data_IF_139712674158
#
_entry.id   IF_139712674158
#
_cell.length_a   1.000
_cell.length_b   1.000
_cell.length_c   1.000
_cell.angle_alpha   90.00
_cell.angle_beta   90.00
_cell.angle_gamma   90.00
#
_symmetry.space_group_name_H-M   'P 1'
#
loop_
_entity.id
_entity.type
_entity.pdbx_description
1 polymer ?
#
# COMPACT_ATOMS: atom_id res chain seq x y z
N UNK A 1 -30.02 5.64 23.54
CA UNK A 1 -29.31 6.25 23.97
C UNK A 1 -27.78 5.80 24.07
N UNK A 2 -27.09 5.26 23.12
CA UNK A 2 -25.72 4.97 23.51
C UNK A 2 -25.29 5.01 22.28
N UNK A 3 -24.00 6.45 22.19
CA UNK A 3 -23.41 6.78 21.33
C UNK A 3 -22.27 5.39 20.96
N UNK A 4 -21.63 5.34 19.97
CA UNK A 4 -20.51 5.81 19.58
C UNK A 4 -20.22 5.44 17.96
N UNK A 5 -19.53 6.61 17.60
CA UNK A 5 -19.23 6.22 15.64
C UNK A 5 -18.70 5.02 15.98
N UNK A 6 -18.90 4.26 14.63
CA UNK A 6 -17.53 3.83 13.73
C UNK A 6 -17.76 4.38 12.78
N UNK A 7 -16.57 5.38 12.53
CA UNK A 7 -15.92 6.11 11.50
C UNK A 7 -16.11 5.50 10.04
N UNK A 8 -16.16 6.07 9.02
CA UNK A 8 -16.66 5.70 7.81
C UNK A 8 -16.10 4.80 7.37
N UNK A 9 -16.68 4.31 6.62
CA UNK A 9 -16.62 3.10 5.82
C UNK A 9 -15.05 3.09 4.48
N UNK A 10 -14.20 4.20 4.62
CA UNK A 10 -13.03 4.38 4.03
C UNK A 10 -11.56 3.27 4.50
N UNK A 11 -12.21 2.11 4.23
CA UNK A 11 -11.32 1.11 4.08
C UNK A 11 -11.04 0.38 2.53
N UNK A 12 -11.18 1.11 1.76
CA UNK A 12 -10.27 0.88 0.28
C UNK A 12 -8.92 0.59 0.58
N UNK A 13 -8.47 -0.16 1.40
CA UNK A 13 -7.30 -0.36 2.14
C UNK A 13 -6.71 -1.59 0.96
N UNK A 14 -6.33 -0.81 0.25
CA UNK A 14 -5.76 -1.47 -1.19
C UNK A 14 -4.82 -2.05 -0.35
N UNK A 15 -4.25 -3.36 -0.18
CA UNK A 15 -3.22 -4.22 0.20
C UNK A 15 -1.92 -4.24 -1.09
N UNK A 16 -0.96 -3.88 -0.87
CA UNK A 16 -0.01 -4.61 -1.84
C UNK A 16 0.61 -5.82 -1.70
N UNK A 17 -0.10 -6.95 -1.90
CA UNK A 17 0.72 -8.12 -2.27
C UNK A 17 1.98 -8.56 -2.75
N UNK A 18 2.48 -8.18 -2.53
CA UNK A 18 3.98 -8.87 -2.87
C UNK A 18 4.74 -10.18 -3.41
N UNK A 19 4.00 -11.46 -2.57
CA UNK A 19 3.83 -12.55 -3.05
C UNK A 19 2.81 -12.90 -4.59
N UNK A 20 2.35 -11.91 -4.41
CA UNK A 20 1.69 -11.93 -6.20
C UNK A 20 2.34 -11.38 -7.38
N UNK A 21 2.87 -12.03 -8.05
CA UNK A 21 3.72 -11.37 -9.26
C UNK A 21 2.85 -10.39 -10.01
N UNK A 22 1.35 -10.76 -10.42
CA UNK A 22 0.72 -10.13 -11.10
C UNK A 22 0.71 -8.78 -10.46
N UNK A 23 -0.09 -8.94 -9.01
CA UNK A 23 -0.49 -7.73 -8.26
C UNK A 23 0.88 -6.81 -7.88
N UNK A 24 2.38 -7.82 -7.75
CA UNK A 24 2.91 -6.69 -8.01
C UNK A 24 3.51 -5.97 -9.13
N UNK A 25 3.92 -6.52 -10.25
CA UNK A 25 3.94 -5.66 -11.91
C UNK A 25 2.72 -4.81 -11.39
N UNK A 26 1.49 -4.87 -10.98
CA UNK A 26 -0.01 -3.70 -10.86
C UNK A 26 0.94 -2.73 -10.32
N UNK A 27 1.37 -3.00 -9.14
CA UNK A 27 1.58 -1.73 -8.21
C UNK A 27 2.47 -1.12 -8.43
N UNK A 28 3.84 -1.98 -8.97
CA UNK A 28 4.69 -1.11 -9.57
C UNK A 28 4.49 -0.16 -11.03
N UNK A 29 4.05 -0.88 -11.49
CA UNK A 29 3.34 0.37 -13.02
C UNK A 29 2.64 1.32 -11.93
N UNK A 30 1.96 1.54 -11.07
CA UNK A 30 0.70 2.19 -10.43
C UNK A 30 1.62 3.26 -9.84
N UNK A 31 3.22 3.33 -9.26
CA UNK A 31 3.82 4.00 -8.35
C UNK A 31 4.80 4.46 -9.40
N UNK A 32 5.29 3.52 -10.32
CA UNK A 32 6.34 3.99 -11.02
C UNK A 32 7.81 3.50 -10.91
N UNK A 33 7.67 2.36 -10.09
CA UNK A 33 8.39 2.16 -9.92
C UNK A 33 9.03 0.44 -9.83
N UNK A 34 9.89 0.18 -9.54
CA UNK A 34 10.47 -1.02 -9.87
C UNK A 34 9.71 -2.36 -8.80
N UNK A 35 9.70 -3.65 -9.35
CA UNK A 35 9.16 -4.87 -8.27
C UNK A 35 9.86 -5.03 -7.00
N UNK A 36 11.13 -4.81 -6.80
CA UNK A 36 12.48 -4.75 -6.06
C UNK A 36 11.93 -3.27 -4.73
N UNK A 37 11.88 -2.65 -5.60
CA UNK A 37 11.91 -1.06 -4.74
C UNK A 37 10.46 -1.05 -4.31
N UNK A 38 9.30 -1.54 -4.25
CA UNK A 38 7.85 -1.77 -4.10
C UNK A 38 8.03 -3.28 -3.00
N UNK A 39 8.74 -4.09 -3.22
CA UNK A 39 9.05 -4.75 -2.02
C UNK A 39 10.04 -4.35 -0.82
N UNK A 40 10.55 -3.37 -0.94
CA UNK A 40 11.35 -2.97 0.05
C UNK A 40 10.44 -1.93 0.79
N UNK A 41 9.92 -1.57 0.00
CA UNK A 41 8.40 -0.48 0.56
C UNK A 41 7.72 -0.94 1.54
N UNK A 42 7.26 -2.28 0.89
CA UNK A 42 5.88 -2.90 1.41
C UNK A 42 6.58 -3.73 2.68
N UNK A 43 8.03 -4.00 2.88
CA UNK A 43 8.50 -4.81 3.82
C UNK A 43 8.80 -3.64 5.35
N UNK A 44 9.39 -2.29 4.81
CA UNK A 44 9.16 -1.11 5.60
C UNK A 44 7.89 -0.46 6.06
N UNK A 45 6.74 -0.69 5.64
CA UNK A 45 6.10 0.04 6.26
C UNK A 45 4.65 -0.33 6.12
N UNK A 46 4.73 -2.28 5.63
CA UNK A 46 3.66 -3.40 5.71
C UNK A 46 2.73 -3.20 4.26
N UNK A 47 2.06 -3.93 3.82
CA UNK A 47 1.08 -4.44 2.96
C UNK A 47 0.16 -3.16 2.60
N UNK A 48 0.18 -1.70 2.87
CA UNK A 48 -0.79 -0.49 2.91
C UNK A 48 0.07 0.45 1.48
N UNK A 49 -1.11 -0.55 1.02
CA UNK A 49 -0.88 1.03 -0.31
C UNK A 49 -0.23 2.54 -0.30
N UNK A 50 -1.14 2.94 0.85
CA UNK A 50 -1.09 4.01 0.77
C UNK A 50 0.23 4.58 1.83
N UNK A 51 0.29 3.62 2.75
CA UNK A 51 1.72 4.02 3.16
C UNK A 51 3.09 3.36 2.80
N UNK A 52 3.22 2.22 1.49
CA UNK A 52 4.00 2.52 0.46
C UNK A 52 4.29 3.54 -0.36
N UNK A 53 3.07 3.79 -0.98
CA UNK A 53 3.24 4.88 -1.50
C UNK A 53 3.79 6.07 -0.73
N UNK A 54 3.46 6.66 0.35
CA UNK A 54 3.83 7.73 0.72
C UNK A 54 5.73 7.41 1.33
N UNK A 55 5.93 6.08 1.46
CA UNK A 55 7.53 5.96 1.90
C UNK A 55 8.34 5.99 0.50
N UNK A 56 7.78 5.92 -0.50
CA UNK A 56 8.07 5.74 -2.10
C UNK A 56 8.29 7.34 -2.25
N UNK A 57 7.29 8.11 -2.10
CA UNK A 57 7.20 9.81 -2.01
C UNK A 57 8.43 10.23 -1.05
N UNK A 58 8.15 9.66 -0.15
CA UNK A 58 9.92 9.87 1.10
C UNK A 58 11.15 9.64 0.58
N UNK A 59 11.09 8.55 -0.33
CA UNK A 59 12.38 8.12 -0.28
C UNK A 59 13.26 8.11 -2.30
N UNK A 60 12.26 9.03 -2.82
CA UNK A 60 12.58 9.52 -4.30
C UNK A 60 13.68 10.24 -4.41
#
# INVERSE_FOLDING_TARGET
MTEETSSPHTSDRHRVNVQDDYELRYWGERFGVSPELLRHAVDAVGTSAKAVEEWLQAHR
#
